data_IF_071273303061
#
_entry.id   IF_071273303061
#
_cell.length_a   1.000
_cell.length_b   1.000
_cell.length_c   1.000
_cell.angle_alpha   90.00
_cell.angle_beta   90.00
_cell.angle_gamma   90.00
#
_symmetry.space_group_name_H-M   'P 1'
#
loop_
_entity.id
_entity.type
_entity.pdbx_description
1 polymer ?
#
# COMPACT_ATOMS: atom_id res chain seq x y z
N UNK A 1 -65.26 24.18 -0.09
CA UNK A 1 -63.92 23.80 0.01
C UNK A 1 -63.87 22.89 0.81
N UNK A 2 -63.63 21.18 0.72
CA UNK A 2 -63.66 20.08 1.44
C UNK A 2 -62.15 19.94 2.09
N UNK A 3 -61.29 20.23 3.11
CA UNK A 3 -60.25 19.67 3.99
C UNK A 3 -60.02 18.38 3.81
N UNK A 4 -59.25 17.77 2.95
CA UNK A 4 -58.61 16.39 3.11
C UNK A 4 -57.73 16.17 4.26
N UNK A 5 -58.22 15.25 4.79
CA UNK A 5 -57.08 15.17 6.49
C UNK A 5 -55.88 13.31 5.95
N UNK A 6 -55.20 13.39 6.34
CA UNK A 6 -54.10 12.73 6.03
C UNK A 6 -54.39 11.71 7.06
N UNK A 7 -54.34 10.62 6.15
CA UNK A 7 -54.63 8.99 6.72
C UNK A 7 -53.81 8.84 7.72
N UNK A 8 -53.69 8.38 9.03
CA UNK A 8 -52.82 7.57 9.61
C UNK A 8 -52.59 6.63 9.35
N UNK A 9 -51.03 5.93 9.36
CA UNK A 9 -50.33 5.01 8.44
C UNK A 9 -50.15 4.24 10.25
N UNK A 10 -50.81 3.10 10.75
CA UNK A 10 -50.69 2.51 11.46
C UNK A 10 -49.18 1.24 11.49
N UNK A 11 -48.17 0.96 12.37
CA UNK A 11 -47.60 0.20 12.23
C UNK A 11 -47.54 -1.00 12.44
N UNK A 12 -46.84 -1.87 11.45
CA UNK A 12 -47.19 -3.23 11.43
C UNK A 12 -46.68 -4.20 13.06
N UNK A 13 -47.63 -5.05 13.20
CA UNK A 13 -47.26 -6.03 15.02
C UNK A 13 -45.88 -6.47 15.34
N UNK A 14 -45.34 -7.03 15.76
CA UNK A 14 -44.25 -7.07 16.02
C UNK A 14 -44.20 -9.04 16.19
N UNK A 15 -44.45 -9.31 15.94
CA UNK A 15 -44.36 -11.20 15.47
C UNK A 15 -43.83 -11.80 16.52
N UNK A 16 -43.72 -12.50 17.60
CA UNK A 16 -43.30 -13.41 18.90
C UNK A 16 -42.65 -14.76 17.93
N UNK A 17 -41.66 -14.77 17.53
CA UNK A 17 -41.42 -15.85 16.88
C UNK A 17 -40.52 -16.99 18.20
N UNK A 18 -41.19 -17.99 18.37
CA UNK A 18 -40.30 -19.55 20.05
C UNK A 18 -39.07 -19.95 19.71
N UNK A 19 -38.16 -19.44 20.39
CA UNK A 19 -37.53 -20.80 20.41
C UNK A 19 -37.07 -21.79 20.33
N UNK A 20 -36.64 -22.64 19.39
CA UNK A 20 -36.75 -23.82 18.76
C UNK A 20 -35.22 -24.41 19.69
N UNK A 21 -35.24 -25.22 20.89
CA UNK A 21 -33.72 -25.57 21.29
C UNK A 21 -33.78 -27.46 20.54
N UNK A 22 -32.96 -26.84 19.72
CA UNK A 22 -32.70 -28.59 19.01
C UNK A 22 -31.31 -28.88 19.58
N UNK A 23 -31.44 -30.11 20.39
CA UNK A 23 -30.08 -30.65 21.09
C UNK A 23 -29.38 -31.56 20.03
N UNK A 24 -28.40 -31.42 19.64
CA UNK A 24 -28.08 -32.56 18.67
C UNK A 24 -26.89 -33.42 19.46
N UNK A 25 -26.95 -34.53 18.91
CA UNK A 25 -25.87 -35.35 19.63
C UNK A 25 -24.55 -35.55 19.30
N UNK A 26 -23.84 -35.95 20.13
CA UNK A 26 -21.90 -36.07 20.44
C UNK A 26 -22.24 -37.50 19.78
N UNK A 27 -21.62 -37.21 18.15
CA UNK A 27 -20.86 -38.71 17.57
C UNK A 27 -19.48 -38.93 17.84
N UNK A 28 -18.78 -39.44 18.71
CA UNK A 28 -17.89 -39.61 19.16
C UNK A 28 -17.31 -40.65 17.97
N UNK A 29 -16.17 -40.24 17.09
CA UNK A 29 -15.59 -41.31 16.58
C UNK A 29 -14.18 -41.34 16.41
N UNK A 30 -14.03 -42.63 17.25
CA UNK A 30 -12.48 -42.99 17.32
C UNK A 30 -11.85 -43.06 16.48
N UNK A 31 -10.68 -42.18 15.88
CA UNK A 31 -9.93 -42.53 14.59
C UNK A 31 -8.37 -43.13 15.54
N UNK A 32 -7.65 -44.20 15.37
CA UNK A 32 -6.70 -45.13 16.15
C UNK A 32 -5.38 -43.98 15.30
N UNK A 33 -4.88 -43.71 16.35
CA UNK A 33 -3.17 -42.84 16.13
C UNK A 33 -2.34 -43.86 15.01
N UNK A 34 -2.21 -44.51 14.30
CA UNK A 34 -1.04 -45.11 13.55
C UNK A 34 -0.16 -44.34 13.63
N UNK A 35 0.46 -44.62 14.54
CA UNK A 35 2.53 -44.16 14.44
C UNK A 35 3.12 -44.74 13.84
N UNK A 36 3.12 -44.02 12.61
CA UNK A 36 4.18 -44.22 11.79
C UNK A 36 5.88 -43.89 12.40
N UNK A 37 6.59 -43.99 12.34
CA UNK A 37 7.99 -43.73 12.86
C UNK A 37 8.48 -43.34 12.03
N UNK A 38 8.85 -42.32 11.72
CA UNK A 38 9.87 -41.95 10.21
C UNK A 38 10.87 -42.02 10.90
N UNK A 39 11.80 -43.00 10.31
CA UNK A 39 13.52 -42.86 11.16
C UNK A 39 14.03 -41.95 10.53
N UNK A 40 14.73 -41.14 11.21
CA UNK A 40 15.38 -40.18 11.15
C UNK A 40 17.02 -40.72 10.46
N UNK A 41 17.07 -39.54 9.34
CA UNK A 41 18.39 -39.52 8.64
C UNK A 41 19.98 -39.91 9.44
N UNK A 42 20.54 -40.64 9.26
CA UNK A 42 21.89 -40.71 10.09
C UNK A 42 22.29 -39.29 9.68
N UNK A 43 23.51 -38.73 10.44
CA UNK A 43 24.39 -38.06 10.11
C UNK A 43 25.48 -37.66 9.46
N UNK A 44 25.38 -37.37 8.24
CA UNK A 44 26.71 -37.38 7.25
C UNK A 44 27.97 -36.58 8.06
N UNK A 45 29.01 -37.01 7.66
CA UNK A 45 30.65 -36.99 8.12
C UNK A 45 30.46 -35.71 7.63
N UNK A 46 31.31 -34.93 8.73
CA UNK A 46 31.89 -33.89 8.73
C UNK A 46 33.03 -33.05 7.82
N UNK A 47 32.82 -32.62 6.65
CA UNK A 47 33.82 -32.98 5.61
C UNK A 47 35.04 -31.56 6.52
N UNK A 48 35.94 -31.50 7.29
CA UNK A 48 37.47 -30.96 7.76
C UNK A 48 37.44 -29.50 7.00
N UNK A 49 37.46 -28.12 7.54
CA UNK A 49 37.49 -27.11 6.63
C UNK A 49 39.04 -27.28 6.98
N UNK A 50 39.44 -26.67 5.87
CA UNK A 50 40.86 -26.36 5.34
C UNK A 50 41.17 -24.71 5.97
N UNK A 51 42.24 -24.49 6.15
CA UNK A 51 42.34 -23.52 7.34
C UNK A 51 42.86 -22.59 5.62
N UNK A 52 41.96 -21.56 6.30
CA UNK A 52 42.28 -20.13 5.71
C UNK A 52 43.21 -19.34 5.83
N UNK A 53 43.84 -19.18 4.57
CA UNK A 53 45.09 -17.79 4.84
C UNK A 53 44.81 -16.88 5.72
N UNK A 54 45.74 -16.42 5.71
CA UNK A 54 45.76 -15.27 6.85
C UNK A 54 45.54 -14.05 6.12
N UNK A 55 45.15 -13.22 6.28
CA UNK A 55 45.48 -11.57 5.63
C UNK A 55 46.90 -11.18 5.78
N UNK A 56 47.90 -11.22 5.00
CA UNK A 56 48.78 -9.96 5.11
C UNK A 56 48.21 -8.79 5.58
N UNK A 57 48.74 -8.38 6.23
CA UNK A 57 49.24 -6.71 6.76
C UNK A 57 49.66 -6.03 5.77
N UNK A 58 49.57 -5.22 4.83
CA UNK A 58 49.88 -4.34 4.28
C UNK A 58 49.97 -2.99 4.96
N UNK A 59 50.87 -2.56 5.08
CA UNK A 59 51.48 -1.33 5.88
C UNK A 59 51.74 -0.39 4.86
N UNK A 60 50.61 0.34 5.37
CA UNK A 60 49.55 2.18 4.18
C UNK A 60 50.95 2.65 4.94
N UNK A 61 51.80 2.97 4.23
CA UNK A 61 53.24 4.21 4.74
C UNK A 61 52.11 5.45 4.40
N UNK A 62 51.86 6.50 5.26
CA UNK A 62 51.37 8.11 5.56
C UNK A 62 51.65 8.87 4.30
N UNK A 63 51.76 9.44 3.58
CA UNK A 63 52.03 10.54 2.87
C UNK A 63 51.98 11.59 3.65
N UNK A 64 53.60 12.27 4.04
CA UNK A 64 54.41 13.47 4.66
C UNK A 64 53.19 14.56 4.33
N UNK A 65 52.53 15.66 4.62
CA UNK A 65 52.11 16.55 4.84
C UNK A 65 53.39 17.52 4.56
N UNK A 66 53.17 18.39 3.85
CA UNK A 66 53.92 19.51 3.47
C UNK A 66 53.27 20.46 3.89
N UNK A 67 53.84 21.44 4.68
CA UNK A 67 53.38 22.69 4.90
C UNK A 67 53.26 23.96 3.42
N UNK A 68 52.20 23.92 3.59
CA UNK A 68 51.13 25.00 2.62
C UNK A 68 51.29 26.38 3.17
N UNK A 69 52.00 27.47 2.40
CA UNK A 69 52.66 28.89 2.72
C UNK A 69 50.79 29.59 3.30
N UNK A 70 51.18 30.67 3.92
CA UNK A 70 50.50 31.51 4.17
C UNK A 70 50.03 32.69 3.71
N UNK A 71 48.70 32.36 2.99
CA UNK A 71 48.25 33.68 2.19
C UNK A 71 47.51 34.62 3.36
N UNK A 72 48.06 36.00 3.22
CA UNK A 72 46.95 36.86 4.37
C UNK A 72 46.18 37.53 2.85
N UNK A 73 45.04 37.27 3.22
CA UNK A 73 44.30 37.88 2.28
C UNK A 73 42.85 38.70 3.22
N UNK A 74 43.02 40.43 3.27
CA UNK A 74 42.57 41.15 3.89
C UNK A 74 41.14 41.51 3.24
N UNK A 75 40.14 41.25 4.03
CA UNK A 75 38.71 42.76 4.18
C UNK A 75 37.92 42.76 3.26
N UNK A 76 36.81 42.52 3.49
CA UNK A 76 35.68 42.64 3.30
C UNK A 76 34.66 42.09 2.26
N UNK A 77 33.40 41.57 2.78
CA UNK A 77 32.64 41.56 1.61
C UNK A 77 31.50 41.15 2.70
N UNK A 78 30.78 42.23 3.55
CA UNK A 78 29.43 42.30 3.86
C UNK A 78 28.43 41.62 3.05
N UNK A 79 28.61 39.67 2.81
CA UNK A 79 27.38 39.27 2.33
C UNK A 79 25.87 39.20 2.99
N UNK A 80 25.34 40.45 2.35
CA UNK A 80 23.66 40.30 2.85
C UNK A 80 23.15 38.87 2.74
N UNK A 81 22.85 38.13 3.63
CA UNK A 81 22.55 36.74 3.19
C UNK A 81 21.37 36.87 2.72
N UNK A 82 20.81 36.14 1.53
CA UNK A 82 19.25 36.88 1.17
C UNK A 82 18.84 35.19 1.56
N UNK A 83 18.17 35.75 2.60
CA UNK A 83 16.68 34.52 3.24
C UNK A 83 16.24 33.85 2.08
N UNK A 84 16.41 32.48 2.22
CA UNK A 84 16.01 31.27 0.94
C UNK A 84 14.15 31.42 0.70
N UNK A 85 14.25 31.66 -0.37
CA UNK A 85 12.38 32.34 -0.82
C UNK A 85 11.46 31.14 0.02
N UNK A 86 10.88 31.86 0.63
CA UNK A 86 9.62 31.23 1.11
C UNK A 86 9.10 30.52 0.58
N UNK A 87 8.63 28.98 1.03
CA UNK A 87 7.93 28.12 -0.12
C UNK A 87 6.37 28.87 -0.45
N UNK A 88 6.28 29.00 -1.75
CA UNK A 88 4.89 29.65 -2.72
C UNK A 88 4.03 28.81 -1.95
N UNK A 89 3.10 29.36 -1.60
CA UNK A 89 1.60 28.63 -1.05
C UNK A 89 1.12 27.66 -2.01
N UNK A 90 1.13 26.38 -2.05
CA UNK A 90 0.78 25.50 -3.09
C UNK A 90 -0.73 25.74 -3.64
N UNK A 91 -1.36 26.20 -4.39
CA UNK A 91 -2.84 26.73 -4.89
C UNK A 91 -3.40 25.73 -4.27
N UNK A 92 -4.45 25.63 -3.60
CA UNK A 92 -5.88 24.90 -3.12
C UNK A 92 -6.17 24.54 -4.78
N UNK A 93 -6.52 23.75 -5.29
CA UNK A 93 -7.03 23.14 -6.33
C UNK A 93 -8.21 22.39 -5.73
N UNK A 94 -9.34 23.53 -6.06
CA UNK A 94 -10.88 22.98 -6.41
C UNK A 94 -10.92 21.66 -7.06
N UNK A 95 -11.26 20.60 -5.95
CA UNK A 95 -11.46 19.38 -6.34
C UNK A 95 -12.79 19.15 -6.70
N UNK A 96 -13.47 18.80 -7.94
CA UNK A 96 -15.11 18.57 -9.06
C UNK A 96 -14.93 17.60 -8.29
N UNK A 97 -16.47 17.61 -8.31
CA UNK A 97 -17.39 16.51 -7.54
C UNK A 97 -17.79 15.15 -8.20
N UNK A 98 -16.90 14.86 -9.76
CA UNK A 98 -16.41 13.98 -10.22
C UNK A 98 -15.10 13.30 -10.35
N UNK A 99 -14.07 14.27 -9.07
CA UNK A 99 -13.08 13.62 -8.98
C UNK A 99 -12.54 12.27 -8.16
N UNK A 100 -11.89 11.41 -9.35
CA UNK A 100 -11.69 9.74 -8.71
C UNK A 100 -10.28 9.60 -9.16
N UNK A 101 -9.73 8.54 -8.46
CA UNK A 101 -8.60 8.38 -9.16
C UNK A 101 -8.99 7.07 -9.80
N UNK A 102 -8.28 6.92 -11.18
CA UNK A 102 -8.46 6.84 -12.46
C UNK A 102 -6.91 5.77 -12.97
N UNK A 103 -5.74 5.83 -11.96
CA UNK A 103 -4.86 5.14 -12.39
C UNK A 103 -4.18 4.87 -11.19
N UNK A 104 -3.47 4.18 -11.31
CA UNK A 104 -2.03 3.91 -9.94
C UNK A 104 -0.74 3.33 -10.90
N UNK A 105 0.30 3.85 -10.37
CA UNK A 105 1.62 3.54 -11.00
C UNK A 105 2.62 4.03 -9.58
N UNK A 106 3.52 2.73 -9.81
CA UNK A 106 4.86 2.48 -9.08
C UNK A 106 6.01 2.00 -9.82
N UNK A 107 6.45 3.22 -10.83
CA UNK A 107 7.50 2.69 -11.38
C UNK A 107 8.70 1.98 -11.53
N UNK A 108 9.23 1.99 -10.15
CA UNK A 108 9.74 1.28 -9.44
C UNK A 108 9.57 -0.24 -9.21
N UNK A 109 8.34 -0.90 -9.12
CA UNK A 109 7.66 -1.95 -9.17
C UNK A 109 7.22 -2.45 -10.05
N UNK A 110 7.45 -1.47 -11.19
CA UNK A 110 6.77 -2.17 -12.72
C UNK A 110 5.23 -2.00 -12.24
N UNK A 111 4.42 -1.42 -11.52
CA UNK A 111 3.17 -1.66 -11.49
C UNK A 111 2.28 0.04 -12.24
N UNK A 112 1.43 -0.10 -13.02
CA UNK A 112 1.02 0.38 -13.75
C UNK A 112 -0.44 0.17 -13.99
N UNK A 113 -1.66 0.32 -13.47
CA UNK A 113 -2.72 0.14 -13.34
C UNK A 113 -3.85 0.98 -13.43
N UNK A 114 -5.23 0.74 -14.40
CA UNK A 114 -6.20 1.38 -14.52
C UNK A 114 -6.93 1.43 -13.29
N UNK A 115 -7.76 2.58 -12.09
CA UNK A 115 -8.05 2.20 -10.91
C UNK A 115 -10.14 2.35 -11.59
N UNK A 116 -10.39 1.78 -10.90
CA UNK A 116 -11.78 1.41 -11.73
C UNK A 116 -13.24 1.44 -9.54
N UNK A 117 -13.86 1.66 -9.96
CA UNK A 117 -15.03 1.89 -9.16
C UNK A 117 -15.72 0.52 -8.93
N UNK A 118 -15.27 0.39 -7.38
CA UNK A 118 -16.00 -1.04 -6.47
C UNK A 118 -17.52 -1.91 -7.25
N UNK A 119 -17.36 -2.40 -7.76
CA UNK A 119 -19.00 -3.65 -8.02
C UNK A 119 -19.82 -3.21 -7.03
N UNK A 120 -21.28 -2.82 -7.37
CA UNK A 120 -22.44 -2.44 -6.98
C UNK A 120 -22.35 -3.98 -5.55
N UNK A 121 -22.01 -4.86 -5.85
CA UNK A 121 -22.46 -6.13 -5.51
C UNK A 121 -21.28 -6.38 -4.33
N UNK A 122 -21.10 -6.29 -3.31
CA UNK A 122 -20.46 -6.33 -1.98
C UNK A 122 -20.31 -7.46 -1.94
N UNK A 123 -20.67 -8.91 -2.36
CA UNK A 123 -20.16 -9.38 -2.41
C UNK A 123 -19.50 -10.11 -3.81
N UNK A 124 -19.16 -9.63 -4.84
CA UNK A 124 -18.64 -9.42 -6.16
C UNK A 124 -16.95 -9.17 -5.71
N UNK A 125 -15.87 -10.33 -5.92
CA UNK A 125 -14.26 -10.54 -5.39
C UNK A 125 -14.19 -9.10 -6.58
N UNK A 126 -12.95 -8.57 -5.65
CA UNK A 126 -12.10 -7.68 -6.69
C UNK A 126 -11.73 -8.13 -8.49
N UNK A 127 -11.56 -7.48 -9.06
CA UNK A 127 -11.85 -7.91 -10.73
C UNK A 127 -9.94 -7.61 -10.78
N UNK A 128 -9.74 -8.57 -11.49
CA UNK A 128 -7.76 -8.56 -11.82
C UNK A 128 -7.40 -7.73 -13.06
N UNK A 129 -6.24 -7.24 -13.20
CA UNK A 129 -6.08 -6.68 -14.63
C UNK A 129 -6.63 -4.82 -14.17
N UNK A 130 -7.28 -4.48 -12.74
CA UNK A 130 -7.55 -3.54 -12.81
C UNK A 130 -7.11 -3.36 -11.16
N UNK A 131 -6.98 -1.93 -10.60
CA UNK A 131 -6.95 -1.41 -8.92
C UNK A 131 -8.17 -0.91 -8.65
N UNK A 132 -8.65 -1.11 -7.73
CA UNK A 132 -10.05 -0.35 -7.30
C UNK A 132 -10.01 0.43 -5.75
N UNK A 133 -10.44 1.17 -5.63
CA UNK A 133 -10.88 2.28 -5.17
C UNK A 133 -11.67 1.69 -3.64
N UNK A 134 -11.11 2.47 -2.73
CA UNK A 134 -12.95 1.86 -1.68
C UNK A 134 -13.56 2.88 -1.82
N UNK A 135 -14.60 3.10 -1.98
CA UNK A 135 -15.77 4.06 -2.31
C UNK A 135 -16.01 5.25 -0.73
N UNK A 136 -15.98 4.39 0.76
CA UNK A 136 -16.43 4.94 1.59
C UNK A 136 -15.22 5.65 2.17
N UNK A 137 -13.80 5.95 1.58
CA UNK A 137 -13.14 6.52 2.06
C UNK A 137 -12.79 7.99 0.88
N UNK A 138 -11.64 8.20 0.79
CA UNK A 138 -12.18 9.83 0.24
C UNK A 138 -10.55 9.57 -1.08
N UNK A 139 -10.45 10.30 -1.67
CA UNK A 139 -9.96 10.64 -2.87
C UNK A 139 -8.68 11.45 -2.98
N UNK A 140 -7.91 11.44 -3.83
CA UNK A 140 -6.32 11.90 -3.52
C UNK A 140 -6.60 13.35 -4.08
N UNK A 141 -5.96 14.13 -2.51
CA UNK A 141 -5.87 15.31 -2.51
C UNK A 141 -6.80 15.87 -1.75
N UNK A 142 -7.95 15.04 -0.89
CA UNK A 142 -8.89 15.29 -0.48
C UNK A 142 -7.96 15.25 1.43
N UNK A 143 -8.94 15.61 2.51
CA UNK A 143 -8.63 15.45 3.54
C UNK A 143 -9.33 14.00 4.19
N UNK A 144 -7.65 13.03 4.50
CA UNK A 144 -8.31 11.64 5.05
C UNK A 144 -7.28 10.39 4.05
N UNK A 145 -7.73 9.78 3.78
CA UNK A 145 -7.38 8.42 3.41
C UNK A 145 -7.76 8.05 1.93
N UNK A 146 -7.33 7.98 0.49
CA UNK A 146 -7.22 7.90 -0.35
C UNK A 146 -7.05 5.91 -0.09
N UNK A 147 -7.68 5.20 -0.64
CA UNK A 147 -7.67 4.22 -0.28
C UNK A 147 -7.59 2.81 -1.70
N UNK A 148 -6.49 2.53 -2.30
CA UNK A 148 -6.91 1.55 -3.15
C UNK A 148 -5.96 0.33 -3.00
N UNK A 149 -6.86 -0.95 -3.49
CA UNK A 149 -6.75 -1.82 -3.73
C UNK A 149 -6.29 -3.11 -5.11
N UNK A 150 -5.86 -4.17 -4.76
CA UNK A 150 -5.62 -4.86 -6.07
C UNK A 150 -4.94 -6.55 -5.89
N UNK A 151 -5.08 -7.26 -6.66
CA UNK A 151 -4.99 -8.85 -5.88
C UNK A 151 -2.90 -8.08 -5.90
N UNK A 152 -2.35 -10.16 -5.37
CA UNK A 152 -1.28 -10.12 -5.06
C UNK A 152 -1.30 -11.41 -6.40
N UNK A 153 -1.38 -10.81 -7.64
CA UNK A 153 -0.95 -11.39 -8.97
C UNK A 153 0.01 -10.30 -9.87
N UNK A 154 0.51 -11.64 -10.89
CA UNK A 154 1.63 -10.72 -11.82
C UNK A 154 0.64 -9.77 -12.85
N UNK A 155 1.35 -8.27 -13.02
CA UNK A 155 0.84 -7.16 -13.78
C UNK A 155 -0.62 -6.86 -12.68
N UNK A 156 -0.35 -6.82 -11.45
CA UNK A 156 -1.01 -6.01 -10.18
C UNK A 156 0.21 -5.69 -9.13
N UNK A 157 -0.42 -6.01 -8.12
CA UNK A 157 0.08 -5.82 -6.90
C UNK A 157 1.29 -6.61 -6.15
N UNK A 158 1.40 -7.58 -7.22
CA UNK A 158 2.06 -9.26 -7.16
C UNK A 158 3.43 -8.28 -6.39
N UNK A 159 4.75 -7.44 -6.86
CA UNK A 159 5.61 -6.87 -6.50
C UNK A 159 5.53 -6.30 -4.69
N UNK A 160 4.71 -5.85 -4.42
CA UNK A 160 4.26 -5.26 -3.25
C UNK A 160 4.44 -6.43 -2.08
N UNK A 161 3.86 -7.77 -2.75
CA UNK A 161 3.84 -8.93 -1.76
C UNK A 161 4.87 -9.69 -1.89
N UNK A 162 5.71 -9.58 -2.77
CA UNK A 162 6.97 -9.94 -2.81
C UNK A 162 7.84 -9.49 -2.29
N UNK A 163 7.71 -8.10 -2.04
CA UNK A 163 8.91 -7.31 -1.25
C UNK A 163 8.45 -7.79 -0.10
N UNK A 164 6.97 -7.66 0.50
CA UNK A 164 6.66 -7.19 2.21
C UNK A 164 6.62 -8.70 2.80
N UNK A 165 6.52 -9.97 2.22
CA UNK A 165 6.08 -11.13 2.64
C UNK A 165 6.88 -12.08 2.55
N UNK A 166 7.53 -12.61 1.19
CA UNK A 166 8.51 -12.96 0.72
C UNK A 166 9.96 -12.38 0.75
N UNK A 167 9.81 -11.26 1.44
CA UNK A 167 11.54 -10.54 1.43
C UNK A 167 12.21 -10.41 0.30
N UNK A 168 11.85 -10.56 -0.30
CA UNK A 168 12.53 -10.35 -1.98
C UNK A 168 13.18 -9.02 -2.51
N UNK A 169 13.68 -9.19 -3.02
CA UNK A 169 14.40 -7.73 -3.54
C UNK A 169 14.61 -6.31 -2.65
N UNK A 170 15.55 -7.32 -1.20
CA UNK A 170 15.28 -6.12 -0.10
C UNK A 170 14.22 -6.08 1.08
N UNK A 171 13.16 -6.68 0.91
CA UNK A 171 12.22 -6.81 1.65
C UNK A 171 11.31 -5.10 1.83
N UNK A 172 9.87 -5.10 2.78
CA UNK A 172 9.31 -4.34 2.88
C UNK A 172 10.46 -3.06 3.11
N UNK A 173 11.49 -2.62 3.45
CA UNK A 173 12.35 -1.66 3.58
C UNK A 173 12.81 -0.60 2.58
N UNK A 174 12.75 -1.63 1.34
CA UNK A 174 13.17 -1.30 0.11
C UNK A 174 12.09 -1.01 -0.47
N UNK A 175 11.20 -0.66 -0.01
CA UNK A 175 9.39 0.37 -0.34
C UNK A 175 9.85 1.70 -0.14
N UNK A 176 10.24 1.97 0.73
CA UNK A 176 10.37 3.22 1.91
C UNK A 176 11.35 4.05 1.00
N UNK A 177 10.21 5.37 0.50
CA UNK A 177 11.29 6.42 -0.24
C UNK A 177 10.57 6.46 -1.37
N UNK A 178 9.67 5.01 -2.20
CA UNK A 178 9.48 4.97 -3.47
C UNK A 178 8.45 6.06 -3.69
N UNK A 179 8.63 6.23 -5.09
CA UNK A 179 7.08 6.97 -5.42
C UNK A 179 5.93 6.43 -6.18
N UNK A 180 4.70 6.79 -5.39
CA UNK A 180 3.44 6.49 -6.44
C UNK A 180 2.72 7.69 -6.63
N UNK A 181 2.49 6.99 -7.72
CA UNK A 181 1.69 8.45 -8.58
C UNK A 181 0.05 7.95 -8.80
N UNK A 182 -1.01 8.83 -8.74
CA UNK A 182 -2.32 8.36 -9.09
C UNK A 182 -2.86 9.82 -9.74
N UNK A 183 -3.15 9.29 -10.92
CA UNK A 183 -4.24 10.28 -11.37
C UNK A 183 -5.56 10.17 -11.47
N UNK A 184 -6.26 11.04 -11.62
CA UNK A 184 -7.75 11.33 -11.77
C UNK A 184 -8.37 11.99 -12.43
N UNK A 185 -9.51 11.76 -12.78
CA UNK A 185 -10.77 12.37 -13.86
C UNK A 185 -10.88 13.28 -14.09
N UNK A 186 -9.87 14.25 -13.57
CA UNK A 186 -9.84 15.73 -13.95
C UNK A 186 -8.60 16.26 -14.35
N UNK A 187 -7.85 15.05 -15.02
CA UNK A 187 -6.48 15.08 -15.38
C UNK A 187 -5.42 15.74 -14.43
N UNK A 188 -5.41 15.42 -13.10
CA UNK A 188 -4.42 15.41 -12.23
C UNK A 188 -3.54 14.42 -12.14
N UNK A 189 -2.42 14.69 -11.67
CA UNK A 189 -1.33 13.53 -11.35
C UNK A 189 -0.77 14.25 -10.05
N UNK A 190 -1.29 13.22 -8.70
CA UNK A 190 -0.49 13.13 -7.69
C UNK A 190 0.51 12.26 -7.40
N UNK A 191 1.48 13.10 -6.70
CA UNK A 191 3.14 12.16 -6.34
C UNK A 191 2.85 11.91 -4.79
N UNK A 192 2.77 10.74 -4.83
CA UNK A 192 2.56 10.67 -2.96
C UNK A 192 4.64 9.52 -2.90
N UNK A 193 5.02 9.84 -1.81
CA UNK A 193 6.43 9.11 -1.02
C UNK A 193 5.52 7.68 -0.19
N UNK A 194 6.24 6.54 -0.36
CA UNK A 194 5.87 5.17 0.74
C UNK A 194 6.67 6.04 1.52
N UNK A 195 5.89 5.79 2.98
CA UNK A 195 6.40 6.09 4.72
C UNK A 195 6.58 4.97 5.33
N UNK A 196 5.32 3.98 5.06
CA UNK A 196 5.40 3.27 5.93
C UNK A 196 4.51 1.67 4.75
N UNK A 197 5.25 0.40 5.57
CA UNK A 197 4.97 -0.66 5.14
C UNK A 197 4.54 -1.83 6.18
N UNK A 198 3.04 -2.12 6.57
CA UNK A 198 2.69 -3.11 7.19
C UNK A 198 2.10 -4.04 6.97
N UNK A 199 2.48 -5.10 7.31
CA UNK A 199 2.27 -6.44 7.03
C UNK A 199 0.83 -7.30 8.01
N UNK A 200 0.30 -8.20 7.62
CA UNK A 200 -0.10 -9.12 8.32
C UNK A 200 -1.77 -8.14 8.78
N UNK A 201 -1.77 -7.02 8.38
CA UNK A 201 -2.66 -6.21 8.96
C UNK A 201 -4.53 -6.87 8.07
N UNK A 202 -5.51 -6.64 9.10
CA UNK A 202 -6.97 -7.23 8.97
C UNK A 202 -7.90 -6.11 9.49
N UNK A 203 -6.95 -4.75 9.40
CA UNK A 203 -8.13 -3.79 9.76
C UNK A 203 -7.41 -2.28 8.51
N UNK A 204 -8.66 -2.07 8.40
CA UNK A 204 -8.48 -0.16 7.51
C UNK A 204 -8.69 0.93 8.79
N UNK A 205 -8.59 0.69 10.16
CA UNK A 205 -8.77 1.12 10.68
C UNK A 205 -8.02 2.50 10.82
N UNK A 206 -6.67 2.97 10.75
CA UNK A 206 -5.75 3.46 10.46
C UNK A 206 -5.88 4.22 8.99
N UNK A 207 -6.11 3.89 8.29
CA UNK A 207 -6.74 4.59 7.18
C UNK A 207 -7.85 5.47 7.18
N UNK A 208 -9.26 5.04 8.00
CA UNK A 208 -10.51 5.61 8.26
C UNK A 208 -10.18 6.76 9.42
N UNK A 209 -9.07 6.43 10.10
CA UNK A 209 -8.79 7.61 10.53
C UNK A 209 -8.34 8.62 10.39
N UNK A 210 -7.48 8.67 9.19
CA UNK A 210 -6.48 9.67 8.73
C UNK A 210 -7.50 11.12 8.94
N UNK A 211 -6.79 11.78 9.24
CA UNK A 211 -7.15 13.31 8.86
C UNK A 211 -6.46 14.75 7.99
N UNK A 212 -5.59 13.75 7.12
CA UNK A 212 -4.73 14.08 6.47
C UNK A 212 -4.64 13.52 5.07
N UNK A 213 -4.45 13.98 3.99
CA UNK A 213 -4.41 13.36 2.61
C UNK A 213 -3.67 12.40 2.77
N UNK A 214 -3.37 11.17 2.80
CA UNK A 214 -2.87 10.09 2.27
C UNK A 214 -3.31 9.03 1.46
N UNK A 215 -2.38 8.56 1.13
CA UNK A 215 -2.55 7.04 -0.12
C UNK A 215 -2.30 5.82 1.07
N UNK A 216 -3.11 4.81 0.58
CA UNK A 216 -3.08 4.13 0.70
C UNK A 216 -2.99 2.77 -0.05
N UNK A 217 -1.90 1.76 -0.27
CA UNK A 217 -1.81 0.54 -1.24
C UNK A 217 -2.41 -0.88 -0.37
N UNK A 218 -3.59 -1.55 -0.81
CA UNK A 218 -3.56 -2.88 -0.29
C UNK A 218 -3.26 -3.92 -1.09
N UNK A 219 -2.81 -5.01 -0.77
CA UNK A 219 -2.86 -6.36 -1.80
C UNK A 219 -3.02 -7.39 -0.31
N UNK A 220 -3.40 -8.60 -1.11
CA UNK A 220 -3.85 -9.74 -0.34
C UNK A 220 -2.06 -10.79 0.22
N UNK A 221 -2.10 -11.60 0.96
CA UNK A 221 -0.50 -11.73 1.57
C UNK A 221 -0.37 -13.23 0.53
N UNK A 222 -0.81 -13.56 -0.51
CA UNK A 222 -0.98 -14.73 -0.99
C UNK A 222 -2.13 -14.70 -2.06
N UNK A 223 -1.51 -15.68 -3.44
CA UNK A 223 -2.22 -15.29 -4.80
C UNK A 223 -4.10 -15.85 -4.13
N UNK A 224 -4.37 -16.66 -3.29
CA UNK A 224 -5.44 -16.81 -3.05
C UNK A 224 -6.69 -16.56 -1.94
N UNK A 225 -5.98 -15.05 -2.14
CA UNK A 225 -6.58 -13.62 -0.69
C UNK A 225 -6.64 -14.68 0.84
N UNK A 226 -5.47 -14.32 1.60
CA UNK A 226 -5.60 -14.24 2.21
C UNK A 226 -6.24 -13.46 3.39
N UNK A 227 -6.50 -13.54 4.80
CA UNK A 227 -7.44 -12.78 6.22
C UNK A 227 -6.04 -11.79 6.37
N UNK A 228 -5.06 -11.86 6.51
CA UNK A 228 -3.71 -10.74 6.49
C UNK A 228 -4.01 -9.98 5.14
N UNK A 229 -3.16 -8.69 5.43
CA UNK A 229 -2.98 -7.99 4.41
C UNK A 229 -1.92 -7.22 4.24
N UNK A 230 -1.15 -6.89 3.45
CA UNK A 230 0.07 -5.96 3.05
C UNK A 230 -0.61 -4.96 2.99
N UNK A 231 -0.22 -3.55 3.62
CA UNK A 231 -0.67 -2.30 3.83
C UNK A 231 0.47 -1.37 3.29
N UNK A 232 0.29 -0.53 2.61
CA UNK A 232 1.62 0.50 1.85
C UNK A 232 0.82 1.87 2.41
N UNK A 233 1.52 2.94 3.53
CA UNK A 233 1.21 4.15 3.26
C UNK A 233 1.92 5.06 2.82
N UNK A 234 1.37 5.84 1.94
CA UNK A 234 2.63 6.61 1.17
C UNK A 234 1.64 8.36 1.84
N UNK A 235 2.48 9.57 1.46
CA UNK A 235 2.23 11.13 2.35
C UNK A 235 2.55 11.60 0.99
N UNK A 236 1.68 12.97 0.73
CA UNK A 236 1.74 13.27 -0.48
C UNK A 236 2.94 14.48 -0.78
N UNK A 237 3.52 14.57 -1.84
CA UNK A 237 4.93 15.18 -2.47
C UNK A 237 4.54 16.39 -3.34
N UNK A 238 3.50 16.51 -4.38
CA UNK A 238 3.00 17.38 -5.16
C UNK A 238 2.29 16.81 -6.26
N UNK A 239 1.46 17.72 -6.73
CA UNK A 239 0.54 17.43 -7.65
C UNK A 239 0.26 18.63 -8.96
N UNK A 240 0.28 17.99 -10.11
CA UNK A 240 0.32 18.30 -11.03
C UNK A 240 -0.63 17.75 -12.44
N UNK A 241 -0.80 18.97 -13.23
CA UNK A 241 -1.67 18.26 -14.65
C UNK A 241 -1.28 17.22 -15.21
N UNK A 242 -1.79 16.28 -15.95
CA UNK A 242 -1.99 15.14 -16.61
C UNK A 242 -2.11 15.04 -18.01
N UNK A 243 -1.88 15.00 -19.37
CA UNK A 243 -2.56 14.39 -20.36
C UNK A 243 -3.80 13.42 -20.20
N UNK A 244 -4.65 13.91 -20.67
CA UNK A 244 -5.96 12.68 -21.06
C UNK A 244 -5.67 11.60 -20.96
N UNK A 245 -4.79 11.51 -21.85
CA UNK A 245 -4.47 10.02 -22.07
C UNK A 245 -3.86 9.51 -21.26
N UNK A 246 -3.05 9.95 -20.07
CA UNK A 246 -1.79 9.27 -19.04
C UNK A 246 -3.34 9.19 -18.30
N UNK A 247 -4.22 10.11 -17.87
CA UNK A 247 -4.54 10.46 -16.58
C UNK A 247 -6.17 8.91 -16.94
N UNK A 248 -6.11 8.73 -18.06
CA UNK A 248 -7.67 7.46 -18.60
C UNK A 248 -6.99 6.72 -18.89
N UNK A 249 -6.51 5.68 -18.47
CA UNK A 249 -6.15 4.52 -19.33
C UNK A 249 -7.31 3.69 -19.91
N UNK A 250 -6.96 2.26 -20.28
CA UNK A 250 -8.20 1.90 -21.15
C UNK A 250 -8.59 0.75 -19.84
N UNK A 251 -8.60 0.83 -18.54
CA UNK A 251 -9.41 -0.47 -17.81
C UNK A 251 -9.66 -1.64 -18.62
N UNK A 252 -8.95 -2.83 -18.31
CA UNK A 252 -9.79 -3.91 -18.84
C UNK A 252 -9.82 -5.29 -17.84
N UNK A 253 -10.65 -4.60 -16.90
CA UNK A 253 -11.23 -5.63 -15.50
C UNK A 253 -12.01 -7.36 -16.22
N UNK A 254 -11.21 -8.18 -15.83
CA UNK A 254 -11.45 -9.74 -15.73
C UNK A 254 -11.66 -10.45 -14.55
N UNK A 255 -12.65 -11.45 -14.61
CA UNK A 255 -13.13 -12.43 -13.73
C UNK A 255 -11.59 -12.91 -13.25
N UNK A 256 -11.49 -13.45 -12.38
CA UNK A 256 -10.05 -13.90 -11.67
C UNK A 256 -10.04 -15.33 -11.97
N UNK A 257 -9.07 -16.44 -12.36
CA UNK A 257 -9.32 -17.38 -12.26
C UNK A 257 -8.76 -18.02 -11.17
#
# INVERSE_FOLDING_TARGET
MKQLDPARRTPPPRGAGRAAIGLAAAIIVGSALLLTQVAAPAPSPSTQADPTPEPTAETFTAPSLTPSPSLDVSLASSATASLPPSPSPVPSLVVADDHVATRVRIPELHIDLAVVAPPRDRNAYPKCGVAMFLASLHQPGQRGATYLYAHARAGMFLPIYERAIKGLHGGPKSMLGLSVEVYTSDDLRYVYRIDQVRVHQTSLRDAARSKSDQLWLQTSEGPRGTRGKTQVRAVPVTVTTATHRQAHPTAKPVTCG
#
